data_IF_754134365795
#
_entry.id   IF_754134365795
#
_cell.length_a   1.000
_cell.length_b   1.000
_cell.length_c   1.000
_cell.angle_alpha   90.00
_cell.angle_beta   90.00
_cell.angle_gamma   90.00
#
_symmetry.space_group_name_H-M   'P 1'
#
loop_
_entity.id
_entity.type
_entity.pdbx_description
1 polymer ?
#
# COMPACT_ATOMS: atom_id res chain seq x y z
N UNK A 1 78.59 -55.26 -16.45
CA UNK A 1 79.76 -55.72 -15.34
C UNK A 1 78.38 -54.57 -14.43
N UNK A 2 78.41 -55.36 -12.81
CA UNK A 2 77.93 -55.00 -11.07
C UNK A 2 76.92 -54.01 -11.63
N UNK A 3 75.96 -54.11 -10.31
CA UNK A 3 75.71 -55.03 -9.59
C UNK A 3 74.09 -54.67 -9.20
N UNK A 4 73.75 -55.23 -8.41
CA UNK A 4 72.43 -55.12 -7.86
C UNK A 4 72.65 -55.13 -6.23
N UNK A 5 71.73 -55.06 -5.17
CA UNK A 5 70.86 -54.11 -4.87
C UNK A 5 70.92 -53.67 -2.81
N UNK A 6 70.03 -52.69 -2.84
CA UNK A 6 69.76 -52.97 -1.76
C UNK A 6 68.13 -52.09 -1.11
N UNK A 7 67.13 -53.16 -0.41
CA UNK A 7 65.93 -52.78 0.06
C UNK A 7 65.76 -52.06 0.59
N UNK A 8 64.42 -51.35 0.93
CA UNK A 8 63.58 -51.23 2.10
C UNK A 8 62.45 -50.96 1.79
N UNK A 9 61.16 -51.36 2.42
CA UNK A 9 60.40 -51.27 3.30
C UNK A 9 59.17 -50.71 2.19
N UNK A 10 57.60 -51.01 2.72
CA UNK A 10 56.31 -49.97 2.62
C UNK A 10 55.78 -49.36 3.57
N UNK A 11 55.19 -48.31 3.35
CA UNK A 11 53.95 -47.85 4.07
C UNK A 11 52.50 -47.97 3.32
N UNK A 12 51.95 -48.58 4.07
CA UNK A 12 50.28 -48.50 3.79
C UNK A 12 49.44 -47.14 3.95
N UNK A 13 48.74 -47.14 2.60
CA UNK A 13 47.92 -46.01 2.02
C UNK A 13 46.47 -46.09 2.43
N UNK A 14 45.99 -45.61 3.21
CA UNK A 14 44.37 -46.19 4.16
C UNK A 14 43.78 -44.79 3.21
N UNK A 15 42.28 -45.27 3.20
CA UNK A 15 41.05 -43.86 3.24
C UNK A 15 40.51 -43.95 1.92
N UNK A 16 39.52 -44.41 1.89
CA UNK A 16 37.89 -44.21 1.89
C UNK A 16 37.44 -43.37 1.15
N UNK A 17 36.25 -43.83 0.31
CA UNK A 17 35.39 -43.56 -0.59
C UNK A 17 34.71 -42.80 0.39
N UNK A 18 33.94 -41.69 -0.12
CA UNK A 18 32.81 -40.78 0.45
C UNK A 18 32.57 -39.71 0.32
N UNK A 19 31.80 -38.95 -1.23
CA UNK A 19 32.04 -37.84 -1.11
C UNK A 19 31.53 -37.13 -2.57
N UNK A 20 29.77 -37.35 -1.97
CA UNK A 20 28.85 -37.07 -2.49
C UNK A 20 27.58 -36.07 -1.36
N UNK A 21 27.77 -35.01 -0.83
CA UNK A 21 27.24 -34.21 -0.15
C UNK A 21 26.59 -33.11 -1.40
N UNK A 22 25.70 -33.46 -1.78
CA UNK A 22 24.99 -31.76 -2.36
C UNK A 22 24.62 -31.33 -1.26
N UNK A 23 25.18 -30.26 -1.10
CA UNK A 23 25.04 -28.91 0.01
C UNK A 23 23.78 -28.36 -0.46
N UNK A 24 22.51 -28.70 -0.40
CA UNK A 24 21.64 -27.87 -0.40
C UNK A 24 21.52 -26.70 0.77
N UNK A 25 21.81 -25.41 -0.03
CA UNK A 25 21.81 -23.86 0.44
C UNK A 25 20.87 -23.56 1.11
N UNK A 26 20.57 -24.22 2.52
CA UNK A 26 19.16 -23.16 2.98
C UNK A 26 19.59 -21.87 3.30
N UNK A 27 19.47 -20.82 2.73
CA UNK A 27 19.40 -19.47 2.91
C UNK A 27 19.53 -19.48 4.72
N UNK A 28 20.42 -18.94 5.05
CA UNK A 28 20.48 -18.82 6.66
C UNK A 28 19.49 -17.49 6.40
N UNK A 29 18.35 -17.27 6.79
CA UNK A 29 18.08 -16.11 6.97
C UNK A 29 17.85 -15.53 8.36
N UNK A 30 19.27 -14.55 8.68
CA UNK A 30 20.18 -14.06 9.42
C UNK A 30 19.10 -12.70 10.43
N UNK A 31 17.67 -12.69 9.93
CA UNK A 31 16.48 -12.28 10.95
C UNK A 31 15.44 -12.89 10.64
N UNK A 32 14.85 -12.91 11.91
CA UNK A 32 13.70 -13.35 12.11
C UNK A 32 12.67 -12.30 11.26
N UNK A 33 11.84 -12.54 10.78
CA UNK A 33 10.57 -11.55 10.02
C UNK A 33 10.67 -10.36 9.61
N UNK A 34 11.05 -10.00 8.87
CA UNK A 34 11.07 -7.78 8.67
C UNK A 34 9.72 -7.19 9.33
N UNK A 35 10.01 -6.06 9.70
CA UNK A 35 8.60 -5.69 10.23
C UNK A 35 7.50 -5.55 9.32
N UNK A 36 7.15 -6.05 7.99
CA UNK A 36 6.39 -5.89 7.63
C UNK A 36 6.05 -7.62 7.45
N UNK A 37 5.92 -8.93 8.10
CA UNK A 37 5.54 -10.18 8.37
C UNK A 37 4.44 -9.79 9.90
N UNK A 38 4.58 -8.95 10.89
CA UNK A 38 3.96 -9.01 12.05
C UNK A 38 3.04 -7.30 12.04
N UNK A 39 3.17 -6.97 10.67
CA UNK A 39 2.99 -5.10 11.02
C UNK A 39 1.73 -5.04 9.82
N UNK A 40 1.15 -4.43 9.57
CA UNK A 40 0.00 -3.91 8.48
C UNK A 40 0.06 -2.45 9.15
N UNK A 41 -0.50 -1.85 8.08
CA UNK A 41 -0.41 -0.19 7.86
C UNK A 41 -2.23 0.52 7.64
N UNK A 42 -2.34 0.78 8.72
CA UNK A 42 -3.92 1.74 8.51
C UNK A 42 -4.16 2.87 8.53
N UNK A 43 -4.55 3.77 7.35
CA UNK A 43 -5.41 4.79 7.82
C UNK A 43 -6.93 5.09 8.09
N UNK A 44 -6.71 6.22 8.27
CA UNK A 44 -8.62 6.56 7.90
C UNK A 44 -8.55 7.86 6.92
N UNK A 45 -10.03 7.74 6.07
CA UNK A 45 -10.13 9.25 5.26
C UNK A 45 -11.57 9.52 5.55
N UNK A 46 -11.52 10.70 5.62
CA UNK A 46 -12.99 11.73 5.44
C UNK A 46 -13.32 11.72 4.02
N UNK A 47 -14.18 10.93 3.58
CA UNK A 47 -14.81 10.81 2.30
C UNK A 47 -16.10 11.83 2.43
N UNK A 48 -16.61 12.24 3.37
CA UNK A 48 -17.63 13.15 3.14
C UNK A 48 -17.49 14.91 3.27
N UNK A 49 -18.38 15.55 3.66
CA UNK A 49 -18.08 16.71 4.06
C UNK A 49 -18.50 17.30 5.21
N UNK A 50 -18.95 16.52 6.48
CA UNK A 50 -18.46 17.07 7.85
C UNK A 50 -17.56 16.33 8.63
N UNK A 51 -16.88 17.12 9.73
CA UNK A 51 -15.87 16.91 10.38
C UNK A 51 -16.46 14.95 10.66
N UNK A 52 -15.39 14.35 10.73
CA UNK A 52 -15.11 12.57 11.06
C UNK A 52 -14.31 12.66 12.02
N UNK A 53 -15.13 12.24 13.11
CA UNK A 53 -14.07 11.52 14.61
C UNK A 53 -13.89 10.16 14.35
N UNK A 54 -12.54 9.48 14.59
CA UNK A 54 -12.38 8.21 14.61
C UNK A 54 -12.08 7.59 16.37
N UNK A 55 -12.85 6.88 16.48
CA UNK A 55 -12.32 6.34 17.95
C UNK A 55 -11.84 5.04 17.86
N UNK A 56 -11.14 4.46 19.01
CA UNK A 56 -10.86 2.75 18.65
C UNK A 56 -11.39 2.04 19.95
N UNK A 57 -12.23 1.50 19.54
CA UNK A 57 -12.29 0.50 20.40
C UNK A 57 -11.68 -0.09 22.15
N UNK A 58 -11.94 0.08 23.07
CA UNK A 58 -10.78 -0.27 24.60
C UNK A 58 -9.49 0.92 24.05
N UNK A 59 -10.06 1.70 23.85
CA UNK A 59 -8.68 3.02 24.01
C UNK A 59 -9.30 4.34 24.27
N UNK A 60 -8.46 5.17 24.88
CA UNK A 60 -8.99 6.74 24.40
C UNK A 60 -8.40 7.38 23.60
N UNK A 61 -7.91 6.58 22.99
CA UNK A 61 -7.35 7.17 21.70
C UNK A 61 -8.39 7.67 19.93
N UNK A 62 -8.30 9.20 19.89
CA UNK A 62 -9.51 9.78 19.29
C UNK A 62 -8.46 10.39 17.89
N UNK A 63 -8.93 10.48 16.70
CA UNK A 63 -8.61 11.16 15.67
C UNK A 63 -9.38 11.94 15.20
N UNK A 64 -9.39 13.12 14.79
CA UNK A 64 -10.73 14.12 14.22
C UNK A 64 -10.08 14.25 12.81
N UNK A 65 -10.84 14.66 11.37
CA UNK A 65 -9.94 14.68 10.14
C UNK A 65 -11.30 15.70 9.86
N UNK A 66 -11.30 16.77 9.14
CA UNK A 66 -11.74 17.51 9.05
C UNK A 66 -11.25 17.72 7.38
N UNK A 67 -11.68 19.10 6.59
CA UNK A 67 -10.95 19.46 5.39
C UNK A 67 -9.75 19.60 4.99
N UNK A 68 -9.64 20.48 6.25
CA UNK A 68 -7.91 20.60 5.90
C UNK A 68 -6.76 19.40 6.16
N UNK A 69 -7.28 18.28 6.91
CA UNK A 69 -6.67 16.96 6.91
C UNK A 69 -7.82 15.91 6.97
N UNK A 70 -8.02 15.49 5.69
CA UNK A 70 -8.89 14.80 5.23
C UNK A 70 -8.56 13.56 5.59
N UNK A 71 -7.12 13.18 5.52
CA UNK A 71 -6.55 11.34 5.77
C UNK A 71 -5.71 11.85 6.95
N UNK A 72 -5.40 10.46 7.53
CA UNK A 72 -4.60 10.62 8.25
C UNK A 72 -3.07 9.82 7.69
N UNK A 73 -2.12 10.12 8.09
CA UNK A 73 -0.90 8.76 7.83
C UNK A 73 -1.47 7.75 8.44
N UNK A 74 -0.56 6.87 7.93
CA UNK A 74 -0.60 5.22 8.35
C UNK A 74 0.06 4.70 9.42
N UNK A 75 -0.78 4.55 10.03
CA UNK A 75 -0.14 4.24 11.56
C UNK A 75 0.06 2.35 11.62
N UNK A 76 1.16 2.27 12.06
CA UNK A 76 1.58 0.59 12.36
C UNK A 76 0.56 0.20 13.55
N UNK A 77 -0.01 -1.06 12.68
CA UNK A 77 -0.63 -1.88 13.79
C UNK A 77 -0.33 -3.23 13.47
N UNK A 78 -0.58 -3.96 14.69
CA UNK A 78 0.00 -5.41 14.73
C UNK A 78 -0.80 -6.48 13.45
N UNK A 79 -0.26 -7.07 12.61
CA UNK A 79 -0.98 -7.66 11.61
C UNK A 79 -1.76 -9.00 12.52
N UNK A 80 -2.61 -9.95 11.34
CA UNK A 80 -3.27 -10.69 12.19
C UNK A 80 -4.36 -10.63 13.61
N UNK A 81 -4.48 -9.07 13.84
CA UNK A 81 -5.63 -9.05 15.20
C UNK A 81 -6.75 -7.84 14.08
N UNK A 82 -7.59 -8.01 14.90
CA UNK A 82 -8.64 -7.27 14.83
C UNK A 82 -8.98 -5.46 15.16
N UNK A 83 -8.77 -5.03 14.02
CA UNK A 83 -9.10 -3.62 14.85
C UNK A 83 -10.45 -2.97 14.83
N UNK A 84 -11.07 -2.61 15.65
CA UNK A 84 -12.09 -2.60 16.26
C UNK A 84 -12.11 -0.63 16.58
N UNK A 85 -13.35 -0.25 16.17
CA UNK A 85 -13.31 1.61 16.27
C UNK A 85 -14.82 1.82 15.94
N UNK A 86 -14.51 3.42 15.94
CA UNK A 86 -16.25 4.04 15.11
C UNK A 86 -15.76 5.21 14.49
N UNK A 87 -16.31 5.20 13.10
CA UNK A 87 -16.38 6.22 12.87
C UNK A 87 -17.57 7.46 12.83
N UNK A 88 -17.74 8.30 13.57
CA UNK A 88 -18.93 9.26 13.21
C UNK A 88 -18.50 10.69 12.71
N UNK A 89 -19.59 11.20 11.64
CA UNK A 89 -19.31 12.09 11.15
C UNK A 89 -21.06 12.70 10.77
N UNK A 90 -21.38 13.89 11.04
CA UNK A 90 -22.86 14.44 10.16
C UNK A 90 -23.53 13.85 11.65
N UNK A 91 -23.48 13.61 12.73
CA UNK A 91 -24.74 12.78 13.77
C UNK A 91 -24.78 11.33 12.91
N UNK A 92 -24.29 10.31 11.91
CA UNK A 92 -23.93 9.49 11.80
C UNK A 92 -22.66 8.81 12.23
N UNK A 93 -23.22 7.03 12.78
CA UNK A 93 -22.21 6.38 12.97
C UNK A 93 -22.01 4.82 12.51
N UNK A 94 -20.83 4.70 12.13
CA UNK A 94 -20.22 3.51 11.30
C UNK A 94 -19.17 2.39 12.47
N UNK A 95 -19.46 1.37 12.53
CA UNK A 95 -18.47 0.31 13.43
C UNK A 95 -17.48 0.23 12.14
N UNK A 96 -16.15 -0.21 12.89
CA UNK A 96 -15.38 -0.27 11.63
C UNK A 96 -15.16 -1.86 13.07
N UNK A 97 -14.48 -3.37 12.22
CA UNK A 97 -14.20 -4.09 12.23
C UNK A 97 -13.69 -4.83 11.58
N UNK A 98 -12.22 -4.84 11.37
CA UNK A 98 -11.27 -5.42 10.65
C UNK A 98 -10.23 -6.09 10.78
N UNK A 99 -9.92 -7.39 10.33
CA UNK A 99 -8.74 -8.27 10.12
C UNK A 99 -7.78 -7.54 8.90
N UNK A 100 -6.72 -7.32 9.48
CA UNK A 100 -5.31 -6.83 8.39
C UNK A 100 -4.76 -8.07 8.61
N UNK A 101 -3.64 -8.05 7.03
CA UNK A 101 -2.92 -9.00 6.14
C UNK A 101 -1.62 -8.28 6.80
N UNK A 102 -0.19 -9.11 6.99
CA UNK A 102 0.63 -8.70 7.33
C UNK A 102 1.27 -7.94 6.20
N UNK A 103 1.96 -6.89 6.22
CA UNK A 103 2.41 -6.35 4.62
C UNK A 103 0.90 -5.09 4.15
N UNK A 104 -0.31 -5.27 4.93
CA UNK A 104 -1.29 -4.99 3.89
C UNK A 104 -1.12 -3.14 4.29
N UNK A 105 -1.64 -2.79 3.51
CA UNK A 105 -1.98 -0.86 3.30
C UNK A 105 -3.66 -0.95 3.43
N UNK A 106 -4.18 -0.91 4.62
CA UNK A 106 -5.28 -0.77 4.71
C UNK A 106 -5.92 0.92 5.18
N UNK A 107 -6.63 1.30 3.85
CA UNK A 107 -7.12 2.59 3.74
C UNK A 107 -8.42 2.51 4.35
N UNK A 108 -9.67 3.12 5.78
CA UNK A 108 -11.00 3.04 5.75
C UNK A 108 -11.01 4.34 5.37
N UNK A 109 -12.19 4.37 4.72
CA UNK A 109 -13.03 5.73 4.22
C UNK A 109 -14.28 5.90 4.66
N UNK A 110 -14.63 7.13 5.65
CA UNK A 110 -16.15 6.96 6.33
C UNK A 110 -16.59 8.06 4.86
N UNK A 111 -17.71 7.46 4.62
CA UNK A 111 -18.65 8.18 3.66
C UNK A 111 -20.36 8.62 4.00
N UNK A 112 -20.99 9.13 3.32
CA UNK A 112 -22.28 9.50 3.61
C UNK A 112 -23.27 8.34 4.48
N UNK A 113 -22.96 7.24 3.81
CA UNK A 113 -23.79 6.19 3.32
C UNK A 113 -22.97 5.05 4.54
N UNK A 114 -21.58 4.94 5.10
CA UNK A 114 -20.57 3.79 5.49
C UNK A 114 -19.45 3.92 5.64
N UNK A 115 -18.96 3.19 6.51
CA UNK A 115 -17.47 2.76 6.51
C UNK A 115 -17.04 1.91 4.48
N UNK A 116 -16.03 2.53 3.84
CA UNK A 116 -15.48 1.85 2.77
C UNK A 116 -13.88 1.25 3.26
N UNK A 117 -14.05 -0.25 2.90
CA UNK A 117 -12.52 -0.68 2.95
C UNK A 117 -11.67 -0.90 1.48
N UNK A 118 -10.56 0.03 1.14
CA UNK A 118 -9.80 -0.40 0.09
C UNK A 118 -8.58 -0.90 0.51
N UNK A 119 -8.46 -1.99 0.27
CA UNK A 119 -6.95 -3.06 0.95
C UNK A 119 -5.74 -3.03 -0.42
N UNK A 120 -4.74 -2.97 -0.15
CA UNK A 120 -3.54 -2.90 -0.73
C UNK A 120 -2.26 -3.84 -0.77
N UNK A 121 -1.89 -4.39 -1.04
CA UNK A 121 -0.74 -5.12 -0.42
C UNK A 121 0.57 -4.88 -1.81
N UNK A 122 1.30 -3.58 -1.51
CA UNK A 122 1.85 -3.19 -2.69
C UNK A 122 3.55 -4.26 -2.38
N UNK A 123 3.89 -4.59 -3.85
CA UNK A 123 5.05 -5.49 -3.91
C UNK A 123 5.94 -4.55 -4.79
N UNK A 124 5.56 -3.20 -4.97
CA UNK A 124 6.85 -2.34 -6.16
C UNK A 124 7.25 -1.09 -5.64
N UNK A 125 8.45 -1.00 -5.41
CA UNK A 125 8.95 0.05 -5.13
C UNK A 125 10.26 0.64 -6.31
N UNK A 126 10.28 1.64 -6.10
CA UNK A 126 11.39 2.65 -7.08
C UNK A 126 11.35 4.05 -6.53
N UNK A 127 12.60 4.10 -5.92
CA UNK A 127 13.24 5.08 -5.45
C UNK A 127 13.28 6.74 -6.21
N UNK A 128 13.97 6.25 -7.84
CA UNK A 128 13.40 7.60 -8.69
C UNK A 128 11.93 7.80 -9.04
N UNK A 129 10.76 7.10 -9.13
CA UNK A 129 9.38 7.03 -9.44
C UNK A 129 8.88 7.51 -8.26
N UNK A 130 7.92 8.01 -8.48
CA UNK A 130 6.79 8.31 -7.50
C UNK A 130 5.61 7.04 -7.71
N UNK A 131 5.22 6.30 -6.85
CA UNK A 131 4.27 5.62 -6.60
C UNK A 131 2.77 6.05 -6.20
N UNK A 132 2.18 6.14 -7.43
CA UNK A 132 0.62 7.01 -7.33
C UNK A 132 -0.44 5.79 -7.57
N UNK A 133 -1.35 5.96 -6.74
CA UNK A 133 -2.28 4.95 -6.31
C UNK A 133 -3.53 5.70 -6.68
N UNK A 134 -4.90 5.10 -7.32
CA UNK A 134 -6.03 5.78 -7.53
C UNK A 134 -7.25 4.75 -6.96
N UNK A 135 -8.11 4.90 -6.17
CA UNK A 135 -9.04 4.46 -5.24
C UNK A 135 -10.51 4.75 -5.98
N UNK A 136 -11.29 3.90 -6.31
CA UNK A 136 -12.74 4.53 -6.97
C UNK A 136 -13.46 3.81 -5.62
N UNK A 137 -14.02 4.79 -5.30
CA UNK A 137 -15.02 4.94 -4.02
C UNK A 137 -16.66 5.57 -4.92
N UNK A 138 -16.76 5.92 -5.68
CA UNK A 138 -18.25 6.61 -6.61
C UNK A 138 -18.49 5.57 -7.23
N UNK A 139 -20.05 5.30 -6.69
CA UNK A 139 -20.26 4.01 -7.93
C UNK A 139 -21.00 4.70 -8.77
N UNK A 140 -21.31 6.08 -8.72
CA UNK A 140 -21.56 6.70 -10.13
C UNK A 140 -20.56 6.85 -11.38
N UNK A 141 -19.70 6.80 -11.07
CA UNK A 141 -18.68 7.16 -12.21
C UNK A 141 -17.88 5.38 -12.77
N UNK A 142 -18.76 5.34 -13.91
CA UNK A 142 -18.58 3.99 -14.68
C UNK A 142 -17.33 4.28 -15.15
N UNK A 143 -16.78 3.14 -15.33
CA UNK A 143 -15.24 2.80 -16.10
C UNK A 143 -14.31 3.70 -15.29
N UNK A 144 -14.48 4.09 -14.22
CA UNK A 144 -13.62 5.26 -13.79
C UNK A 144 -12.23 5.07 -13.84
N UNK A 145 -11.95 6.25 -13.97
CA UNK A 145 -10.13 6.15 -14.41
C UNK A 145 -9.57 7.86 -13.48
N UNK A 146 -8.48 7.92 -14.16
CA UNK A 146 -7.62 9.28 -13.88
C UNK A 146 -6.75 9.88 -14.85
N UNK A 147 -6.95 10.64 -15.26
CA UNK A 147 -6.17 11.92 -16.46
C UNK A 147 -5.51 12.91 -15.97
N UNK A 148 -4.12 12.72 -16.85
CA UNK A 148 -3.40 13.84 -16.59
C UNK A 148 -4.12 15.18 -17.37
N UNK A 149 -4.58 16.27 -16.02
CA UNK A 149 -4.98 17.17 -16.46
C UNK A 149 -4.29 18.12 -17.65
N UNK A 150 -5.67 19.04 -18.82
CA UNK A 150 -4.46 19.49 -19.76
C UNK A 150 -4.03 18.81 -20.85
N UNK A 151 -3.80 17.52 -20.45
CA UNK A 151 -3.69 16.67 -22.10
C UNK A 151 -4.39 15.69 -22.34
N UNK A 152 -5.28 14.80 -20.81
CA UNK A 152 -6.26 14.53 -21.10
C UNK A 152 -5.75 13.03 -21.39
N UNK A 153 -4.73 12.67 -20.94
CA UNK A 153 -3.75 11.12 -20.78
C UNK A 153 -3.75 10.62 -19.88
N UNK A 154 -4.20 8.88 -19.84
CA UNK A 154 -4.66 7.99 -19.25
C UNK A 154 -3.54 8.12 -18.45
N UNK A 155 -3.46 7.64 -17.17
CA UNK A 155 -2.96 7.62 -15.77
C UNK A 155 -3.72 5.73 -15.46
N UNK A 156 -4.63 6.07 -14.77
CA UNK A 156 -5.81 4.81 -15.22
C UNK A 156 -6.54 4.66 -15.68
N UNK A 157 -7.42 3.55 -16.09
CA UNK A 157 -8.21 3.42 -16.68
C UNK A 157 -8.98 1.72 -16.37
N UNK A 158 -10.88 2.05 -15.94
CA UNK A 158 -11.29 0.93 -15.29
C UNK A 158 -11.30 0.31 -13.99
N UNK A 159 -11.00 1.39 -13.68
CA UNK A 159 -10.79 1.27 -12.03
C UNK A 159 -12.29 0.68 -11.08
N UNK A 160 -12.14 -0.76 -11.34
CA UNK A 160 -13.63 -1.09 -10.52
C UNK A 160 -14.21 -0.37 -9.39
N UNK A 161 -15.54 -0.20 -8.85
CA UNK A 161 -15.70 0.18 -7.88
C UNK A 161 -15.62 -0.64 -6.25
N UNK A 162 -15.12 0.34 -5.44
CA UNK A 162 -14.27 -0.46 -4.18
C UNK A 162 -12.73 -0.98 -4.45
N UNK A 163 -12.22 -0.95 -5.67
CA UNK A 163 -11.00 -1.05 -5.97
C UNK A 163 -9.90 -0.05 -5.90
N UNK A 164 -8.42 -0.25 -6.07
CA UNK A 164 -7.77 0.22 -6.49
C UNK A 164 -6.59 -0.16 -7.40
N UNK A 165 -5.66 0.62 -7.76
CA UNK A 165 -4.71 0.58 -9.14
C UNK A 165 -3.59 1.55 -8.71
N UNK A 166 -2.67 1.15 -8.74
CA UNK A 166 -0.94 1.83 -8.41
C UNK A 166 -0.37 1.32 -9.40
N UNK A 167 0.65 2.71 -10.03
CA UNK A 167 1.36 2.28 -10.69
C UNK A 167 2.69 3.76 -10.73
N UNK A 168 3.66 3.35 -10.90
CA UNK A 168 4.72 4.21 -10.54
C UNK A 168 4.74 5.05 -11.88
N UNK A 169 5.10 6.16 -11.64
CA UNK A 169 4.69 7.96 -12.35
C UNK A 169 6.67 8.69 -12.09
N UNK A 170 6.12 9.77 -13.27
CA UNK A 170 7.67 10.25 -13.07
C UNK A 170 7.20 11.38 -12.20
N UNK A 171 8.60 11.84 -11.35
CA UNK A 171 8.02 12.92 -10.68
C UNK A 171 8.60 14.69 -11.44
N UNK A 172 7.32 15.02 -11.36
CA UNK A 172 6.88 16.03 -12.11
C UNK A 172 5.43 17.07 -11.17
N UNK A 173 5.39 18.18 -11.73
CA UNK A 173 4.43 18.82 -11.56
C UNK A 173 2.81 18.03 -12.07
N UNK A 174 2.28 17.45 -11.32
CA UNK A 174 0.77 17.16 -12.03
C UNK A 174 -0.33 17.53 -11.35
N UNK A 175 -1.25 17.71 -12.28
CA UNK A 175 -2.59 17.68 -12.08
C UNK A 175 -3.22 16.68 -12.85
N UNK A 176 -4.36 16.48 -12.20
CA UNK A 176 -5.32 15.35 -12.35
C UNK A 176 -6.95 15.49 -12.62
N UNK A 177 -7.59 14.82 -12.88
CA UNK A 177 -9.00 15.09 -13.18
C UNK A 177 -9.57 13.50 -13.28
N UNK A 178 -10.82 13.06 -12.82
CA UNK A 178 -11.69 11.78 -12.93
C UNK A 178 -11.71 11.62 -14.31
N UNK A 179 -11.74 9.96 -14.68
CA UNK A 179 -12.64 10.05 -15.82
C UNK A 179 -13.69 8.90 -15.24
N UNK A 180 -14.86 9.05 -16.10
CA UNK A 180 -16.10 8.44 -15.84
C UNK A 180 -16.82 8.67 -17.37
N UNK A 181 -16.48 7.09 -17.84
CA UNK A 181 -16.89 6.52 -19.12
C UNK A 181 -15.83 6.93 -20.28
N UNK A 182 -14.27 6.88 -19.90
CA UNK A 182 -13.85 7.67 -20.93
C UNK A 182 -13.39 9.16 -20.69
N UNK A 183 -14.09 9.99 -20.16
CA UNK A 183 -14.13 11.64 -20.63
C UNK A 183 -14.01 12.15 -19.02
N UNK A 184 -13.42 13.00 -18.70
CA UNK A 184 -13.11 14.35 -17.91
C UNK A 184 -14.40 14.73 -17.29
N UNK A 185 -14.33 14.23 -15.68
CA UNK A 185 -15.65 14.41 -14.76
C UNK A 185 -15.26 14.95 -13.56
N UNK A 186 -15.68 15.84 -13.18
CA UNK A 186 -15.47 17.02 -12.04
C UNK A 186 -14.26 17.68 -12.10
N UNK A 187 -14.08 18.48 -10.69
CA UNK A 187 -12.73 19.21 -10.99
C UNK A 187 -11.67 18.71 -10.72
N UNK A 188 -10.70 19.42 -11.63
CA UNK A 188 -9.05 18.98 -11.40
C UNK A 188 -8.59 19.25 -10.21
N UNK A 189 -7.97 18.35 -9.76
CA UNK A 189 -7.18 18.06 -8.54
C UNK A 189 -5.46 18.44 -8.62
N UNK A 190 -4.95 19.35 -8.07
CA UNK A 190 -3.75 19.92 -8.14
C UNK A 190 -2.88 18.86 -7.16
N UNK A 191 -2.35 18.28 -7.53
CA UNK A 191 -1.25 16.55 -6.73
C UNK A 191 0.07 18.07 -6.49
N UNK A 192 0.65 19.08 -7.00
CA UNK A 192 1.49 19.46 -6.90
C UNK A 192 2.64 18.87 -7.70
N UNK A 193 3.95 18.96 -6.76
CA UNK A 193 5.44 19.26 -7.53
C UNK A 193 5.52 17.59 -6.76
N UNK A 194 5.55 16.51 -6.68
CA UNK A 194 5.48 14.97 -6.67
C UNK A 194 7.29 14.87 -6.90
N UNK A 195 7.55 14.05 -5.75
CA UNK A 195 9.23 13.59 -5.50
C UNK A 195 9.29 12.70 -5.48
N UNK A 196 10.72 12.18 -6.47
CA UNK A 196 11.35 10.66 -6.21
C UNK A 196 11.02 9.52 -5.02
N UNK A 197 10.35 8.77 -5.06
CA UNK A 197 10.40 8.13 -3.44
C UNK A 197 9.19 8.22 -2.87
N UNK A 198 8.31 9.14 -3.48
CA UNK A 198 7.01 9.71 -2.74
C UNK A 198 6.20 8.74 -2.98
N UNK A 199 5.42 8.42 -1.98
CA UNK A 199 3.82 7.48 -2.53
C UNK A 199 2.63 8.70 -2.21
N UNK A 200 1.79 8.92 -2.81
CA UNK A 200 0.59 9.21 -2.88
C UNK A 200 -0.58 8.40 -3.45
N UNK A 201 -2.07 8.31 -2.72
CA UNK A 201 -3.43 8.26 -3.37
C UNK A 201 -4.51 9.55 -3.90
N UNK A 202 -4.98 9.17 -4.92
CA UNK A 202 -5.85 9.97 -5.40
C UNK A 202 -7.07 9.09 -4.87
N UNK A 203 -8.43 9.29 -3.86
CA UNK A 203 -9.46 8.86 -3.99
C UNK A 203 -10.69 9.24 -4.51
N UNK A 204 -11.08 9.03 -5.05
CA UNK A 204 -12.76 9.21 -6.47
C UNK A 204 -13.86 9.04 -5.89
N UNK A 205 -14.35 10.09 -4.60
CA UNK A 205 -15.15 9.90 -3.64
C UNK A 205 -16.61 10.46 -4.38
N UNK A 206 -17.70 9.68 -4.07
CA UNK A 206 -19.44 10.12 -4.19
C UNK A 206 -19.66 11.61 -3.76
N UNK A 207 -19.78 12.53 -4.54
CA UNK A 207 -20.37 14.00 -3.72
C UNK A 207 -21.72 14.64 -4.76
N UNK A 208 -23.12 15.22 -3.90
CA UNK A 208 -23.97 15.52 -4.62
C UNK A 208 -23.18 16.60 -5.93
N UNK A 209 -22.49 17.41 -6.45
CA UNK A 209 -22.32 17.99 -7.12
C UNK A 209 -21.38 16.88 -8.21
N UNK A 210 -21.79 15.52 -8.26
CA UNK A 210 -20.24 14.66 -9.19
C UNK A 210 -19.59 13.87 -8.79
N UNK A 211 -18.58 13.33 -8.67
CA UNK A 211 -17.25 12.94 -8.59
C UNK A 211 -16.72 13.88 -7.89
N UNK A 212 -16.18 13.40 -7.05
CA UNK A 212 -14.69 14.14 -6.35
C UNK A 212 -13.63 13.50 -6.36
N UNK A 213 -12.34 14.00 -6.27
CA UNK A 213 -11.02 13.47 -6.03
C UNK A 213 -10.63 14.34 -4.70
N UNK A 214 -9.65 13.14 -4.11
CA UNK A 214 -9.30 13.83 -2.65
C UNK A 214 -7.63 13.19 -2.78
N UNK A 215 -6.64 13.94 -2.31
CA UNK A 215 -5.37 13.79 -2.69
C UNK A 215 -4.88 13.46 -1.35
N UNK A 216 -4.42 12.17 -0.72
CA UNK A 216 -3.37 11.96 0.49
C UNK A 216 -2.05 11.48 0.15
N UNK A 217 -1.35 12.07 0.70
CA UNK A 217 0.06 11.55 1.14
C UNK A 217 0.34 10.20 1.56
N UNK A 218 1.01 9.17 1.16
CA UNK A 218 0.96 7.61 1.66
C UNK A 218 2.14 8.22 2.81
N UNK A 219 1.88 8.45 3.98
CA UNK A 219 3.22 9.06 5.01
C UNK A 219 2.62 7.85 6.13
N UNK A 220 3.94 7.54 6.87
CA UNK A 220 3.58 6.48 7.34
C UNK A 220 4.08 7.54 8.94
N UNK A 221 3.16 7.51 10.64
CA UNK A 221 3.35 7.75 11.64
C UNK A 221 3.86 6.84 12.17
N UNK A 222 5.42 7.31 12.90
CA UNK A 222 5.89 6.33 14.28
C UNK A 222 5.88 7.43 15.63
#
# INVERSE_FOLDING_TARGET
>A
MTRSPFFLRPLLALLLAGGVQAAGAAQIQLYESGPAEDAAFLRFVNGGDAVMDVSAKGSKARLTLDAAHPASDFMPVRAKTNVQGTLSSGGKQANVDVAVQPGEFLTVVGLPDGAKLVREQPDDFNALKVSLGFYNLDPSCADAGLLAAGRNVAIFEQVAQGGAARRQVNPVALQVVASCGGQPSGKALDLGVLQAGDRHTVLLLPSAKGPRLLHAPDKTSF
#
